data_IF_537753095377
#
_entry.id   IF_537753095377
#
_cell.length_a   1.000
_cell.length_b   1.000
_cell.length_c   1.000
_cell.angle_alpha   90.00
_cell.angle_beta   90.00
_cell.angle_gamma   90.00
#
_symmetry.space_group_name_H-M   'P 1'
#
loop_
_entity.id
_entity.type
_entity.pdbx_description
1 polymer ?
#
# COMPACT_ATOMS: atom_id res chain seq x y z
N UNK A 1 51.81 15.12 15.32
CA UNK A 1 50.78 15.00 15.40
C UNK A 1 49.72 15.41 15.08
N UNK A 2 49.15 14.49 13.62
CA UNK A 2 48.16 14.91 12.95
C UNK A 2 46.86 14.17 12.51
N UNK A 3 46.73 13.15 13.24
CA UNK A 3 45.68 11.93 13.13
C UNK A 3 44.54 12.28 13.87
N UNK A 4 44.37 13.43 14.78
CA UNK A 4 43.29 13.57 15.69
C UNK A 4 42.21 14.43 15.00
N UNK A 5 42.25 14.90 13.38
CA UNK A 5 41.29 15.75 12.89
C UNK A 5 40.66 14.77 11.27
N UNK A 6 41.10 13.55 11.11
CA UNK A 6 40.97 13.03 9.89
C UNK A 6 39.60 11.94 10.38
N UNK A 7 39.88 11.87 11.88
CA UNK A 7 38.65 10.75 12.35
C UNK A 7 37.56 11.24 12.65
N UNK A 8 37.56 12.36 12.99
CA UNK A 8 35.96 13.21 13.16
C UNK A 8 35.25 13.52 11.80
N UNK A 9 36.40 13.55 10.72
CA UNK A 9 35.51 13.60 9.66
C UNK A 9 34.56 12.21 8.98
N UNK A 10 35.73 10.93 9.01
CA UNK A 10 35.41 9.52 9.15
C UNK A 10 34.12 9.48 10.37
N UNK A 11 34.00 9.53 11.22
CA UNK A 11 32.73 9.65 12.40
C UNK A 11 32.12 10.52 11.77
N UNK A 12 31.53 11.61 11.67
CA UNK A 12 31.15 12.42 11.16
C UNK A 12 29.78 11.95 10.02
N UNK A 13 30.75 11.26 8.69
CA UNK A 13 30.22 10.66 8.00
C UNK A 13 29.21 9.39 8.27
N UNK A 14 30.02 8.54 9.04
CA UNK A 14 29.30 7.46 9.28
C UNK A 14 27.83 7.64 10.12
N UNK A 15 27.80 8.30 10.88
CA UNK A 15 26.53 8.89 11.81
C UNK A 15 25.60 9.89 11.00
N UNK A 16 26.33 10.31 9.73
CA UNK A 16 25.30 11.12 8.64
C UNK A 16 24.54 9.90 7.96
N UNK A 17 25.41 9.03 7.42
CA UNK A 17 25.15 7.76 6.49
C UNK A 17 23.78 7.00 7.20
N UNK A 18 24.13 6.81 8.16
CA UNK A 18 23.73 5.84 9.34
C UNK A 18 21.99 6.48 9.29
N UNK A 19 22.19 8.01 9.53
CA UNK A 19 20.67 8.63 9.85
C UNK A 19 19.49 8.62 8.59
N UNK A 20 20.46 8.42 7.19
CA UNK A 20 19.61 8.37 5.93
C UNK A 20 19.10 7.19 5.82
N UNK A 21 19.40 5.98 6.44
CA UNK A 21 18.83 4.32 6.00
C UNK A 21 17.24 4.53 6.92
N UNK A 22 17.53 5.31 8.27
CA UNK A 22 15.98 5.23 9.35
C UNK A 22 14.60 5.91 8.48
N UNK A 23 14.94 6.54 7.16
CA UNK A 23 13.52 7.20 6.37
C UNK A 23 13.30 5.58 5.85
N UNK A 24 12.86 5.48 6.82
CA UNK A 24 12.08 3.93 6.17
C UNK A 24 11.03 4.12 4.96
N UNK A 25 10.83 3.12 3.89
CA UNK A 25 10.12 2.58 2.93
C UNK A 25 8.57 2.41 3.68
N UNK A 26 8.04 2.63 4.16
CA UNK A 26 6.31 3.01 5.22
C UNK A 26 5.68 2.71 4.05
N UNK A 27 5.60 1.84 3.44
CA UNK A 27 4.59 1.06 2.29
C UNK A 27 3.51 1.62 3.14
N UNK A 28 2.16 2.78 2.08
CA UNK A 28 1.14 3.37 2.74
C UNK A 28 -0.02 2.04 3.08
N UNK A 29 -0.38 2.22 4.31
CA UNK A 29 -1.15 1.40 4.64
C UNK A 29 -2.85 1.32 3.51
N UNK A 30 -3.04 0.15 3.30
CA UNK A 30 -4.12 -0.23 2.36
C UNK A 30 -5.27 1.11 2.96
N UNK A 31 -5.47 0.91 4.25
CA UNK A 31 -6.34 1.82 4.40
C UNK A 31 -6.51 3.79 4.71
N UNK A 32 -5.56 3.73 4.41
CA UNK A 32 -4.88 5.23 4.18
C UNK A 32 -5.15 5.69 2.91
N UNK A 33 -5.66 5.27 1.56
CA UNK A 33 -6.12 5.48 0.26
C UNK A 33 -7.53 5.73 0.56
N UNK A 34 -7.73 7.07 -0.18
CA UNK A 34 -9.52 7.22 -0.68
C UNK A 34 -9.88 6.97 -2.47
N UNK A 35 -10.52 6.19 -2.65
CA UNK A 35 -10.85 5.93 -3.58
C UNK A 35 -12.03 6.57 -4.45
N UNK A 36 -12.01 6.87 -5.39
CA UNK A 36 -13.78 7.24 -6.11
C UNK A 36 -14.53 6.08 -6.87
N UNK A 37 -15.42 5.76 -6.30
CA UNK A 37 -16.65 5.03 -7.17
C UNK A 37 -16.84 4.78 -8.11
N UNK A 38 -17.74 4.32 -8.26
CA UNK A 38 -18.75 4.21 -9.68
C UNK A 38 -19.31 5.28 -10.13
N UNK A 39 -19.81 6.12 -9.07
CA UNK A 39 -20.60 7.45 -9.12
C UNK A 39 -19.42 8.53 -9.24
N UNK A 40 -18.24 8.76 -8.91
CA UNK A 40 -17.63 9.80 -8.22
C UNK A 40 -17.53 9.66 -7.01
N UNK A 41 -17.94 9.40 -5.93
CA UNK A 41 -17.62 10.64 -5.05
C UNK A 41 -16.16 9.37 -4.30
N UNK A 42 -15.74 10.31 -3.61
CA UNK A 42 -14.88 9.89 -2.52
C UNK A 42 -14.78 9.12 -1.51
N UNK A 43 -14.79 7.62 -1.73
CA UNK A 43 -14.40 6.44 -0.38
C UNK A 43 -13.45 6.15 0.43
N UNK A 44 -13.09 6.65 1.60
CA UNK A 44 -12.04 5.85 2.16
C UNK A 44 -11.98 4.33 2.34
N UNK A 45 -10.85 3.96 2.28
CA UNK A 45 -10.78 2.23 2.34
C UNK A 45 -10.48 2.34 3.86
N UNK A 46 -10.24 3.21 4.67
CA UNK A 46 -10.44 3.03 6.05
C UNK A 46 -11.79 2.33 6.85
N UNK A 47 -12.91 2.46 5.87
CA UNK A 47 -14.76 2.07 6.00
C UNK A 47 -14.09 0.43 6.41
N UNK A 48 -13.18 -0.50 5.41
CA UNK A 48 -12.77 -1.66 5.40
C UNK A 48 -12.08 -2.12 6.13
N UNK A 49 -11.45 -1.78 7.53
CA UNK A 49 -10.59 -2.32 8.40
C UNK A 49 -11.58 -3.11 9.20
N UNK A 50 -10.62 -4.10 9.62
CA UNK A 50 -11.15 -5.01 10.51
C UNK A 50 -12.19 -6.14 9.29
N UNK A 51 -12.14 -6.04 8.20
CA UNK A 51 -13.13 -6.53 6.84
C UNK A 51 -11.86 -7.39 6.71
N UNK A 52 -12.32 -8.56 6.27
CA UNK A 52 -11.40 -9.61 5.07
C UNK A 52 -11.71 -8.80 3.57
N UNK A 53 -10.96 -8.12 2.85
CA UNK A 53 -11.29 -7.47 1.27
C UNK A 53 -10.19 -7.92 0.41
N UNK A 54 -11.14 -8.23 -0.14
CA UNK A 54 -10.63 -8.65 -1.61
C UNK A 54 -10.80 -7.42 -3.23
N UNK A 55 -9.36 -6.92 -3.47
CA UNK A 55 -9.57 -6.16 -4.28
C UNK A 55 -9.68 -6.65 -5.68
N UNK A 56 -10.26 -6.13 -6.46
CA UNK A 56 -10.02 -7.17 -8.35
C UNK A 56 -10.07 -5.93 -9.40
N UNK A 57 -9.15 -6.18 -10.02
CA UNK A 57 -9.51 -5.25 -11.37
C UNK A 57 -9.97 -5.89 -12.13
N UNK A 58 -11.05 -5.17 -12.75
CA UNK A 58 -12.55 -6.17 -13.72
C UNK A 58 -12.12 -5.16 -14.60
N UNK A 59 -12.41 -5.98 -16.10
CA UNK A 59 -13.23 -5.33 -17.65
C UNK A 59 -14.10 -6.11 -18.23
N UNK A 60 -15.05 -5.28 -18.99
CA UNK A 60 -16.21 -5.63 -19.44
C UNK A 60 -16.10 -6.33 -20.60
N UNK A 61 -15.18 -6.63 -21.66
CA UNK A 61 -15.00 -6.66 -22.88
C UNK A 61 -14.12 -7.55 -22.94
N UNK A 62 -13.72 -9.22 -22.04
CA UNK A 62 -13.32 -9.83 -22.16
C UNK A 62 -13.59 -11.12 -21.89
N UNK A 63 -13.09 -12.35 -22.44
CA UNK A 63 -13.98 -13.92 -22.43
C UNK A 63 -13.86 -14.12 -20.97
N UNK A 64 -13.29 -13.61 -20.34
CA UNK A 64 -13.76 -14.16 -19.07
C UNK A 64 -14.51 -13.15 -17.96
N UNK A 65 -15.29 -12.38 -18.96
CA UNK A 65 -15.85 -11.34 -17.92
C UNK A 65 -17.27 -11.93 -16.84
N UNK A 66 -17.86 -12.62 -17.97
CA UNK A 66 -19.09 -13.69 -17.51
C UNK A 66 -19.17 -14.46 -16.34
N UNK A 67 -17.80 -14.97 -16.75
CA UNK A 67 -17.67 -16.33 -15.71
C UNK A 67 -17.23 -15.73 -14.02
N UNK A 68 -16.44 -14.37 -14.54
CA UNK A 68 -15.59 -13.90 -13.49
C UNK A 68 -16.74 -13.09 -12.44
N UNK A 69 -17.97 -12.51 -12.94
CA UNK A 69 -18.52 -11.83 -12.56
C UNK A 69 -19.93 -12.75 -11.71
N UNK A 70 -19.87 -14.05 -11.97
CA UNK A 70 -20.75 -14.95 -11.59
C UNK A 70 -20.24 -15.53 -10.41
N UNK A 71 -18.64 -15.53 -10.57
CA UNK A 71 -18.40 -15.88 -9.33
C UNK A 71 -17.85 -15.14 -8.11
N UNK A 72 -17.71 -14.08 -8.60
CA UNK A 72 -17.42 -12.83 -7.39
C UNK A 72 -18.75 -12.72 -6.88
N UNK A 73 -19.86 -12.78 -7.33
CA UNK A 73 -21.56 -12.41 -6.94
C UNK A 73 -21.45 -13.62 -5.65
N UNK A 74 -21.41 -14.73 -6.53
CA UNK A 74 -21.95 -15.73 -5.69
C UNK A 74 -20.62 -16.09 -4.06
N UNK A 75 -19.73 -15.45 -4.71
CA UNK A 75 -19.12 -15.25 -3.18
C UNK A 75 -19.46 -14.17 -2.28
N UNK A 76 -19.80 -13.19 -2.74
CA UNK A 76 -20.55 -12.15 -1.71
C UNK A 76 -21.78 -12.63 -1.05
N UNK A 77 -22.36 -13.47 -2.39
CA UNK A 77 -23.96 -13.66 -1.53
C UNK A 77 -23.49 -14.66 -0.50
N UNK A 78 -22.30 -15.43 -0.31
CA UNK A 78 -21.79 -16.76 1.17
C UNK A 78 -20.93 -15.82 2.19
N UNK A 79 -20.41 -14.97 1.32
CA UNK A 79 -19.30 -14.35 2.84
C UNK A 79 -19.53 -12.43 2.70
N UNK A 80 -20.74 -11.68 2.31
CA UNK A 80 -20.52 -10.93 2.30
C UNK A 80 -21.65 -10.40 3.36
N UNK A 81 -21.42 -10.54 4.45
CA UNK A 81 -22.00 -10.09 5.86
C UNK A 81 -21.80 -8.45 5.98
#
# INVERSE_FOLDING_TARGET
MGYQRQDVALFSCLVLLAALCTAGCAGEDFYSFSVKDHQGQDVALESYRGKVTLVVNVASLCGYTETTYRALKKLHDILGK
#
